data_IF_647978626215
#
_entry.id   IF_647978626215
#
_cell.length_a   1.000
_cell.length_b   1.000
_cell.length_c   1.000
_cell.angle_alpha   90.00
_cell.angle_beta   90.00
_cell.angle_gamma   90.00
#
_symmetry.space_group_name_H-M   'P 1'
#
loop_
_entity.id
_entity.type
_entity.pdbx_description
1 polymer ?
#
# COMPACT_ATOMS: atom_id res chain seq x y z
N UNK A 1 17.37 -3.12 16.48
CA UNK A 1 18.33 -3.90 16.04
C UNK A 1 17.25 -5.75 15.63
N UNK A 2 17.09 -6.18 16.71
CA UNK A 2 17.29 -7.65 16.47
C UNK A 2 15.47 -7.92 15.65
N UNK A 3 14.66 -7.26 16.22
CA UNK A 3 13.33 -7.20 15.77
C UNK A 3 13.23 -6.37 14.41
N UNK A 4 14.28 -5.27 13.50
CA UNK A 4 14.77 -5.31 12.12
C UNK A 4 15.54 -6.36 11.36
N UNK A 5 16.30 -7.25 11.80
CA UNK A 5 16.87 -7.83 11.99
C UNK A 5 16.02 -9.19 11.23
N UNK A 6 15.71 -9.58 12.30
CA UNK A 6 14.15 -10.66 12.11
C UNK A 6 13.01 -10.36 10.80
N UNK A 7 12.84 -9.58 11.06
CA UNK A 7 11.52 -8.74 10.05
C UNK A 7 12.16 -8.78 8.47
N UNK A 8 13.71 -8.03 8.19
CA UNK A 8 14.56 -8.33 7.14
C UNK A 8 14.64 -9.52 6.41
N UNK A 9 15.17 -11.00 7.58
CA UNK A 9 15.19 -12.19 6.86
C UNK A 9 14.30 -13.22 7.06
N UNK A 10 12.79 -12.50 7.66
CA UNK A 10 11.87 -13.52 6.97
C UNK A 10 10.48 -12.69 6.34
N UNK A 11 11.67 -11.61 5.37
CA UNK A 11 10.61 -10.90 4.57
C UNK A 11 9.85 -12.02 3.46
N UNK A 12 9.16 -12.33 3.26
CA UNK A 12 8.51 -12.37 2.07
C UNK A 12 8.29 -11.82 0.78
N UNK A 13 9.03 -11.41 -0.18
CA UNK A 13 9.78 -9.93 -0.77
C UNK A 13 10.11 -10.78 -1.94
N UNK A 14 9.95 -10.35 -3.45
CA UNK A 14 10.61 -10.81 -4.68
C UNK A 14 11.69 -10.14 -4.25
N UNK A 15 12.53 -10.97 -5.35
CA UNK A 15 14.75 -10.59 -5.38
C UNK A 15 14.29 -8.70 -5.81
N UNK A 16 13.43 -8.42 -6.80
CA UNK A 16 13.44 -7.41 -6.82
C UNK A 16 13.43 -6.18 -5.82
N UNK A 17 12.36 -6.26 -4.42
CA UNK A 17 11.62 -5.82 -3.36
C UNK A 17 13.07 -5.52 -2.61
N UNK A 18 13.85 -6.44 -2.36
CA UNK A 18 15.10 -6.65 -2.03
C UNK A 18 16.36 -5.66 -2.55
N UNK A 19 16.29 -5.97 -3.44
CA UNK A 19 17.37 -5.22 -4.22
C UNK A 19 17.60 -3.97 -3.98
N UNK A 20 15.96 -4.00 -4.15
CA UNK A 20 15.80 -2.03 -4.44
C UNK A 20 15.74 -1.17 -2.97
N UNK A 21 15.79 -2.33 -1.93
CA UNK A 21 16.36 -1.70 -0.86
C UNK A 21 14.51 -1.56 -0.20
N UNK A 22 12.94 -1.56 -0.87
CA UNK A 22 11.96 -1.84 -0.20
C UNK A 22 11.68 -2.40 0.91
N UNK A 23 12.22 -3.22 1.52
CA UNK A 23 11.99 -4.30 2.64
C UNK A 23 12.64 -3.57 3.63
N UNK A 24 14.24 -2.67 3.19
CA UNK A 24 14.73 -2.33 4.41
C UNK A 24 14.04 -0.94 5.27
N UNK A 25 13.60 -0.24 3.92
CA UNK A 25 12.27 1.28 3.67
C UNK A 25 11.36 0.58 4.51
N UNK A 26 10.89 -0.30 4.61
CA UNK A 26 9.74 -1.14 5.39
C UNK A 26 9.61 -0.47 6.47
N UNK A 27 11.00 -2.24 7.18
CA UNK A 27 11.63 -1.80 8.41
C UNK A 27 11.58 -0.43 8.73
N UNK A 28 12.88 0.52 7.84
CA UNK A 28 12.56 1.91 9.12
C UNK A 28 11.46 2.38 8.87
N UNK A 29 10.63 2.40 8.08
CA UNK A 29 9.50 3.39 8.26
C UNK A 29 8.33 2.21 9.74
N UNK A 30 8.60 1.64 9.91
CA UNK A 30 7.45 1.05 11.04
C UNK A 30 8.49 1.06 12.64
N UNK A 31 10.12 1.29 12.10
CA UNK A 31 10.65 1.86 13.07
C UNK A 31 10.39 3.25 13.64
N UNK A 32 10.54 4.26 12.77
CA UNK A 32 9.89 5.30 12.63
C UNK A 32 8.63 5.17 13.63
N UNK A 33 7.58 4.79 13.17
CA UNK A 33 6.06 4.66 13.46
C UNK A 33 6.17 4.42 14.53
N UNK A 34 6.93 3.41 15.43
CA UNK A 34 7.20 3.10 16.72
C UNK A 34 7.31 4.22 17.49
N UNK A 35 8.88 4.79 17.40
CA UNK A 35 9.80 5.94 17.74
C UNK A 35 9.23 6.64 17.93
N UNK A 36 8.38 7.63 17.12
CA UNK A 36 7.78 8.47 16.77
C UNK A 36 5.90 8.59 16.75
N UNK A 37 5.82 7.44 17.68
CA UNK A 37 3.68 7.44 17.28
C UNK A 37 3.39 8.57 17.33
N UNK A 38 3.29 9.08 18.35
CA UNK A 38 2.76 10.48 19.17
C UNK A 38 3.20 11.55 18.37
N UNK A 39 4.05 12.05 17.64
CA UNK A 39 4.25 12.90 16.74
C UNK A 39 3.20 12.54 15.30
N UNK A 40 3.25 10.85 15.30
CA UNK A 40 2.18 10.83 13.73
C UNK A 40 1.00 10.59 13.91
N UNK A 41 0.66 10.99 15.29
CA UNK A 41 -0.45 10.50 15.08
C UNK A 41 -2.23 11.94 14.98
N UNK A 42 -1.29 12.93 14.75
CA UNK A 42 -2.12 13.68 13.75
C UNK A 42 -2.36 13.75 12.20
N UNK A 43 -1.04 13.10 11.90
CA UNK A 43 -0.99 12.53 10.52
C UNK A 43 -2.04 11.36 9.95
N UNK A 44 -1.75 10.56 10.79
CA UNK A 44 -2.33 9.30 10.86
C UNK A 44 -4.22 9.76 10.67
N UNK A 45 -4.40 10.53 11.60
CA UNK A 45 -5.91 10.94 11.95
C UNK A 45 -6.18 11.73 10.61
N UNK A 46 -5.40 12.63 10.33
CA UNK A 46 -5.76 13.46 8.70
C UNK A 46 -5.70 12.61 7.60
N UNK A 47 -5.01 11.77 7.71
CA UNK A 47 -4.93 10.50 6.40
C UNK A 47 -6.08 9.87 6.71
N UNK A 48 -6.74 8.98 7.54
CA UNK A 48 -7.81 8.37 8.18
C UNK A 48 -9.19 9.23 7.89
N UNK A 49 -9.21 10.50 8.22
CA UNK A 49 -10.17 11.50 7.91
C UNK A 49 -10.37 11.70 6.31
N UNK A 50 -9.37 11.89 5.69
CA UNK A 50 -9.42 12.47 4.16
C UNK A 50 -10.11 10.71 3.57
N UNK A 51 -9.40 9.85 3.84
CA UNK A 51 -9.97 8.63 3.25
C UNK A 51 -11.45 8.88 3.19
N UNK A 52 -11.50 8.63 4.89
CA UNK A 52 -13.18 8.84 5.13
C UNK A 52 -14.34 9.18 4.53
N UNK A 53 -13.94 10.65 4.01
CA UNK A 53 -14.52 11.62 3.48
C UNK A 53 -14.49 11.21 2.16
N UNK A 54 -13.50 10.84 1.42
CA UNK A 54 -13.11 10.12 0.22
C UNK A 54 -14.48 9.02 -0.34
N UNK A 55 -14.51 8.40 1.05
CA UNK A 55 -15.22 6.94 0.91
C UNK A 55 -16.92 7.54 1.10
N UNK A 56 -17.18 8.37 1.72
CA UNK A 56 -18.37 9.18 2.17
C UNK A 56 -18.81 9.81 0.55
N UNK A 57 -18.09 10.15 0.09
CA UNK A 57 -18.43 11.11 -1.25
C UNK A 57 -18.36 9.92 -2.85
N UNK A 58 -18.00 8.71 -2.66
CA UNK A 58 -17.79 8.13 -3.66
C UNK A 58 -19.51 7.59 -4.16
N UNK A 59 -19.96 7.58 -5.11
CA UNK A 59 -21.23 7.01 -5.32
C UNK A 59 -21.32 5.88 -5.48
N UNK A 60 -20.18 4.53 -5.70
CA UNK A 60 -20.24 3.64 -6.11
C UNK A 60 -19.34 3.05 -5.03
N UNK A 61 -19.74 1.72 -4.57
CA UNK A 61 -19.31 1.07 -3.49
C UNK A 61 -19.03 -0.25 -3.86
N UNK A 62 -18.72 -0.84 -5.34
CA UNK A 62 -18.09 -1.91 -5.12
C UNK A 62 -16.80 -2.79 -5.04
N UNK A 63 -15.63 -1.36 -6.02
CA UNK A 63 -14.38 -1.30 -5.50
C UNK A 63 -13.70 -0.43 -5.21
N UNK A 64 -12.72 -0.24 -4.02
CA UNK A 64 -12.03 0.43 -3.63
C UNK A 64 -10.84 -0.14 -3.60
N UNK A 65 -9.66 0.82 -3.98
CA UNK A 65 -8.30 0.72 -4.66
C UNK A 65 -7.07 1.50 -4.15
N UNK A 66 -5.95 0.84 -3.47
CA UNK A 66 -4.89 1.85 -2.73
C UNK A 66 -3.84 1.71 -3.13
N UNK A 67 -3.54 2.65 -3.86
CA UNK A 67 -2.04 2.51 -4.20
C UNK A 67 -0.70 2.80 -3.28
N UNK A 68 0.37 2.22 -3.41
CA UNK A 68 1.15 2.76 -1.88
C UNK A 68 0.80 2.08 -0.76
N UNK A 69 0.01 0.82 -0.41
CA UNK A 69 -0.56 0.86 0.61
C UNK A 69 0.41 0.07 1.90
N UNK A 70 1.19 -0.34 1.75
CA UNK A 70 2.73 -0.62 2.32
C UNK A 70 2.45 -1.30 3.89
N UNK A 71 2.57 -0.58 5.06
CA UNK A 71 2.47 -0.87 6.13
C UNK A 71 1.28 -0.80 6.74
N UNK A 72 -0.18 -0.10 6.05
CA UNK A 72 -1.20 -0.05 5.85
C UNK A 72 -1.48 1.00 7.73
N UNK A 73 -0.59 1.75 7.93
CA UNK A 73 -0.51 2.63 8.57
C UNK A 73 -1.88 3.96 8.67
N UNK A 74 -1.35 4.55 7.30
CA UNK A 74 -2.02 5.87 6.76
C UNK A 74 -3.56 4.70 6.37
N UNK A 75 -3.62 4.12 6.41
CA UNK A 75 -4.97 2.91 5.81
C UNK A 75 -5.76 2.61 6.47
N UNK A 76 -6.89 3.22 6.72
CA UNK A 76 -8.26 2.47 7.73
C UNK A 76 -8.96 1.64 7.61
N UNK A 77 -8.26 0.19 6.92
CA UNK A 77 -8.66 -0.85 6.64
C UNK A 77 -10.13 -1.41 7.14
N UNK A 78 -10.13 -1.09 8.14
CA UNK A 78 -11.56 -1.41 8.84
C UNK A 78 -12.65 -0.96 8.19
N UNK A 79 -12.49 0.36 8.11
CA UNK A 79 -13.77 1.45 7.13
C UNK A 79 -13.91 1.09 5.94
N UNK A 80 -12.84 0.67 5.15
CA UNK A 80 -12.42 0.47 3.47
C UNK A 80 -13.38 -0.65 3.56
N UNK A 81 -13.17 -1.82 4.31
CA UNK A 81 -13.46 -3.29 4.03
C UNK A 81 -15.31 -3.30 4.64
N UNK A 82 -15.06 -2.55 5.02
CA UNK A 82 -16.47 -2.57 5.62
C UNK A 82 -17.79 -1.03 4.73
N UNK A 83 -16.66 -0.39 3.72
CA UNK A 83 -17.82 0.15 3.02
C UNK A 83 -18.12 -0.24 1.22
N UNK A 84 -17.08 -1.04 1.42
CA UNK A 84 -16.57 -1.98 -0.12
C UNK A 84 -16.70 -3.14 -0.40
N UNK A 85 -17.18 -3.81 -1.67
CA UNK A 85 -17.56 -5.19 -1.90
C UNK A 85 -15.99 -5.59 -2.04
N UNK A 86 -14.99 -5.04 -2.67
CA UNK A 86 -13.90 -5.82 -3.22
C UNK A 86 -12.97 -4.48 -2.51
N UNK A 87 -11.76 -4.20 -1.89
CA UNK A 87 -10.88 -3.66 -1.58
C UNK A 87 -9.86 -4.12 -2.02
N UNK A 88 -8.86 -3.47 -3.14
CA UNK A 88 -7.29 -4.07 -3.70
C UNK A 88 -6.29 -2.97 -2.69
N UNK A 89 -5.44 -3.63 -2.30
CA UNK A 89 -4.14 -2.92 -1.82
C UNK A 89 -2.84 -3.37 -2.85
N UNK A 90 -2.62 -2.09 -3.44
CA UNK A 90 -1.44 -2.19 -4.00
C UNK A 90 -0.30 -1.56 -3.17
N UNK A 91 1.16 -2.42 -3.72
CA UNK A 91 2.21 -2.16 -3.28
C UNK A 91 3.24 -2.93 -3.05
N UNK A 92 4.79 -2.24 -4.10
CA UNK A 92 5.59 -3.17 -4.66
C UNK A 92 5.90 -4.22 -3.26
N UNK A 93 5.86 -4.21 -1.87
CA UNK A 93 5.96 -4.93 -0.70
C UNK A 93 4.82 -4.74 0.39
N UNK A 94 4.26 -5.64 1.02
CA UNK A 94 3.72 -5.57 1.54
C UNK A 94 4.36 -6.10 3.36
N UNK A 95 4.63 -5.90 4.35
CA UNK A 95 5.06 -6.62 5.57
C UNK A 95 4.18 -7.63 6.58
N UNK A 96 4.80 -8.80 6.80
CA UNK A 96 4.05 -9.19 7.50
C UNK A 96 2.85 -9.33 8.27
N UNK A 97 3.14 -8.15 9.05
CA UNK A 97 1.86 -7.47 9.82
C UNK A 97 0.90 -7.10 9.27
N UNK A 98 1.09 -5.85 7.90
CA UNK A 98 0.12 -5.58 7.12
C UNK A 98 -1.17 -7.05 6.65
N UNK A 99 -0.17 -7.77 5.96
CA UNK A 99 -0.47 -8.95 5.51
C UNK A 99 -1.48 -9.94 6.13
N UNK A 100 -0.89 -10.17 7.77
CA UNK A 100 -2.32 -10.66 8.81
C UNK A 100 -3.04 -9.63 9.14
N UNK A 101 -2.97 -8.13 8.89
CA UNK A 101 -4.76 -7.56 9.13
C UNK A 101 -5.50 -7.52 8.18
N UNK A 102 -4.90 -7.72 6.59
CA UNK A 102 -5.77 -8.13 5.05
C UNK A 102 -6.45 -9.35 5.40
N UNK A 103 -6.09 -10.49 5.68
CA UNK A 103 -6.11 -11.69 6.04
C UNK A 103 -7.89 -11.69 6.61
N UNK A 104 -7.84 -10.49 7.50
CA UNK A 104 -8.99 -10.51 8.23
C UNK A 104 -10.09 -10.14 7.76
N UNK A 105 -9.99 -9.45 6.52
CA UNK A 105 -11.37 -9.27 5.98
C UNK A 105 -11.54 -10.34 4.31
N UNK A 106 -12.31 -11.36 4.24
CA UNK A 106 -12.36 -11.69 3.41
C UNK A 106 -12.65 -11.00 2.05
N UNK A 107 -12.75 -9.57 1.86
CA UNK A 107 -13.34 -8.94 0.49
C UNK A 107 -11.87 -8.12 0.33
N UNK A 108 -10.69 -8.03 1.41
CA UNK A 108 -9.60 -7.73 1.25
C UNK A 108 -8.27 -8.38 0.05
N UNK A 109 -8.05 -7.95 -0.93
CA UNK A 109 -7.30 -8.28 -1.72
C UNK A 109 -5.69 -7.60 -1.66
N UNK A 110 -4.78 -8.38 -1.59
CA UNK A 110 -3.76 -7.74 -2.16
C UNK A 110 -2.76 -8.09 -3.16
N UNK A 111 -2.14 -7.20 -3.88
CA UNK A 111 -0.97 -7.64 -4.94
C UNK A 111 -0.11 -6.46 -5.10
N UNK A 112 0.85 -8.00 -5.03
CA UNK A 112 2.27 -7.14 -5.12
C UNK A 112 2.58 -6.57 -6.70
N UNK A 113 3.01 -4.85 -7.12
CA UNK A 113 3.05 -4.20 -7.96
C UNK A 113 3.98 -3.48 -7.87
N UNK A 114 4.84 -3.55 -8.84
CA UNK A 114 5.71 -2.36 -9.16
C UNK A 114 4.96 -1.34 -10.21
N UNK A 115 4.02 -0.45 -9.64
CA UNK A 115 3.69 0.69 -10.29
C UNK A 115 4.27 1.49 -11.24
N UNK A 116 5.65 1.84 -10.66
CA UNK A 116 6.29 2.93 -11.96
C UNK A 116 7.21 1.28 -12.69
N UNK A 117 7.15 0.68 -12.85
CA UNK A 117 8.15 -0.64 -13.40
C UNK A 117 9.91 -0.28 -13.35
N UNK A 118 9.92 0.53 -11.85
CA UNK A 118 11.28 0.95 -11.98
C UNK A 118 12.06 0.05 -11.22
N UNK A 119 11.72 -1.12 -10.77
CA UNK A 119 12.66 -2.22 -10.25
C UNK A 119 12.91 -3.17 -11.45
N UNK A 120 12.07 -3.33 -12.96
CA UNK A 120 12.46 -3.76 -13.68
C UNK A 120 13.01 -3.32 -15.09
N UNK A 121 14.21 -3.19 -15.30
CA UNK A 121 15.20 -2.31 -16.09
C UNK A 121 14.68 -2.45 -17.27
N UNK A 122 14.44 -3.74 -17.94
CA UNK A 122 13.91 -4.04 -18.99
C UNK A 122 12.39 -3.11 -18.99
N UNK A 123 11.76 -3.08 -18.64
CA UNK A 123 10.82 -1.93 -18.66
C UNK A 123 10.67 -0.84 -18.51
N UNK A 124 11.84 -0.20 -18.03
CA UNK A 124 12.01 1.15 -17.99
C UNK A 124 11.97 1.85 -19.27
N UNK A 125 11.96 1.28 -20.04
CA UNK A 125 11.62 1.78 -21.78
C UNK A 125 10.24 2.68 -21.53
N UNK A 126 9.33 1.87 -21.31
CA UNK A 126 7.97 1.93 -21.42
C UNK A 126 7.36 3.50 -20.47
N UNK A 127 7.50 4.90 -21.23
CA UNK A 127 7.76 5.75 -20.35
C UNK A 127 6.22 6.08 -20.12
N UNK A 128 4.49 5.25 -20.20
CA UNK A 128 3.76 5.51 -20.30
C UNK A 128 2.69 3.96 -19.44
N UNK A 129 3.06 3.22 -20.12
CA UNK A 129 2.12 2.00 -19.96
C UNK A 129 1.92 1.32 -18.45
N UNK A 130 3.15 1.67 -17.72
CA UNK A 130 2.87 0.88 -16.34
C UNK A 130 1.87 1.24 -15.65
N UNK A 131 1.68 2.47 -15.38
CA UNK A 131 0.72 3.04 -14.57
C UNK A 131 -1.12 2.85 -14.66
N UNK A 132 -1.15 2.47 -16.23
CA UNK A 132 -2.58 1.67 -16.45
C UNK A 132 -2.50 0.08 -16.44
N UNK A 133 -1.09 -0.73 -16.28
CA UNK A 133 -1.23 -2.35 -16.22
C UNK A 133 -1.85 -2.74 -15.02
N UNK A 134 -1.94 -2.10 -14.16
CA UNK A 134 -2.59 -2.32 -12.43
C UNK A 134 -4.27 -2.46 -12.90
N UNK A 135 -4.86 -1.33 -13.24
CA UNK A 135 -6.09 -0.74 -13.79
C UNK A 135 -6.65 -1.73 -15.11
N UNK A 136 -5.85 -2.63 -15.81
CA UNK A 136 -6.28 -4.15 -16.62
C UNK A 136 -5.84 -5.13 -15.37
N UNK A 137 -5.71 -5.30 -14.82
CA UNK A 137 -6.10 -6.11 -13.46
C UNK A 137 -6.93 -6.51 -12.75
N UNK A 138 -7.04 -4.91 -12.45
CA UNK A 138 -8.42 -4.83 -11.22
C UNK A 138 -9.89 -4.28 -12.13
N UNK A 139 -9.67 -3.88 -12.99
CA UNK A 139 -10.99 -3.43 -13.72
C UNK A 139 -11.45 -2.05 -13.10
N UNK A 140 -13.01 -1.73 -13.31
CA UNK A 140 -13.55 -1.15 -12.96
C UNK A 140 -13.13 -0.48 -11.55
N UNK A 141 -13.56 0.41 -11.07
CA UNK A 141 -13.02 1.34 -9.72
C UNK A 141 -13.70 2.29 -9.17
N UNK A 142 -14.15 2.40 -8.40
CA UNK A 142 -15.61 3.67 -7.84
C UNK A 142 -14.71 4.50 -6.99
N UNK A 143 -13.09 4.09 -6.12
CA UNK A 143 -12.54 4.72 -5.55
C UNK A 143 -10.99 4.34 -5.66
N UNK A 144 -9.96 5.55 -6.46
CA UNK A 144 -8.77 5.59 -5.96
C UNK A 144 -8.38 5.80 -5.21
N UNK A 145 -7.25 5.50 -4.51
CA UNK A 145 -6.57 6.04 -3.05
C UNK A 145 -4.70 6.15 -3.42
N UNK A 146 -4.34 7.18 -3.40
CA UNK A 146 -2.80 7.61 -3.45
C UNK A 146 -2.41 7.13 -2.12
N UNK A 147 -1.86 6.47 -1.49
CA UNK A 147 -1.14 6.86 -0.09
C UNK A 147 0.35 7.23 -0.51
N UNK A 148 0.29 8.23 -0.30
CA UNK A 148 1.98 8.57 -0.27
C UNK A 148 2.81 8.45 -1.77
N UNK A 149 2.27 7.85 -2.72
CA UNK A 149 3.04 7.18 -3.61
C UNK A 149 3.09 8.60 -5.09
N UNK A 150 2.31 9.40 -5.17
CA UNK A 150 2.09 10.51 -6.02
C UNK A 150 3.77 10.92 -5.82
N UNK A 151 3.37 11.48 -4.64
CA UNK A 151 4.63 12.70 -3.90
C UNK A 151 6.03 12.05 -3.88
N UNK A 152 6.51 10.17 -4.64
CA UNK A 152 7.58 9.67 -4.63
C UNK A 152 7.50 9.69 -6.24
N UNK A 153 6.93 10.27 -6.72
CA UNK A 153 7.45 10.58 -8.58
C UNK A 153 7.93 11.96 -8.68
N UNK A 154 9.17 11.54 -9.77
CA UNK A 154 10.08 12.52 -10.08
C UNK A 154 9.28 13.37 -11.07
#
# INVERSE_FOLDING_TARGET
>A
MIREFLSFVTARASSHARRFGYVQESIAIDARYRRCAKAWASHLHSCHSAIGEAIRRCPGHDRAVVLGSGALYDIPLPHLAGSFREVVLLDIYHPPKARRQMRQWPNVRAIECDLLGLAEPALATVQAPLLSAWRQQIGAVDLVISSNLLTQLP
#
